data_IF_750883756562
#
_entry.id   IF_750883756562
#
_cell.length_a   1.000
_cell.length_b   1.000
_cell.length_c   1.000
_cell.angle_alpha   90.00
_cell.angle_beta   90.00
_cell.angle_gamma   90.00
#
_symmetry.space_group_name_H-M   'P 1'
#
loop_
_entity.id
_entity.type
_entity.pdbx_description
1 polymer ?
#
# COMPACT_ATOMS: atom_id res chain seq x y z
N UNK A 1 16.99 -24.09 -11.98
CA UNK A 1 15.53 -24.05 -12.28
C UNK A 1 14.85 -24.97 -11.30
N UNK A 2 13.90 -25.00 -10.73
CA UNK A 2 12.40 -26.16 -10.45
C UNK A 2 11.77 -26.20 -11.30
N UNK A 3 11.50 -27.72 -11.64
CA UNK A 3 10.02 -27.70 -12.31
C UNK A 3 8.70 -28.51 -11.13
N UNK A 4 7.89 -27.51 -11.73
CA UNK A 4 6.61 -28.01 -10.89
C UNK A 4 5.63 -28.16 -11.89
N UNK A 5 4.40 -28.83 -11.36
CA UNK A 5 3.66 -29.33 -12.41
C UNK A 5 1.85 -28.70 -11.54
N UNK A 6 1.27 -27.69 -11.90
CA UNK A 6 0.26 -27.14 -11.88
C UNK A 6 -0.94 -27.74 -12.42
N UNK A 7 -2.18 -28.07 -12.19
CA UNK A 7 -3.82 -28.27 -12.36
C UNK A 7 -3.61 -26.38 -13.40
N UNK A 8 -4.50 -26.53 -14.69
CA UNK A 8 -5.05 -25.39 -15.15
C UNK A 8 -6.35 -25.45 -15.98
N UNK A 9 -6.86 -24.49 -15.61
CA UNK A 9 -8.78 -24.81 -16.35
C UNK A 9 -8.42 -24.61 -17.82
N UNK A 10 -9.15 -25.41 -18.20
CA UNK A 10 -9.42 -25.50 -19.78
C UNK A 10 -9.57 -23.85 -20.32
N UNK A 11 -9.79 -23.09 -19.74
CA UNK A 11 -10.17 -20.96 -20.16
C UNK A 11 -8.69 -20.49 -19.74
N UNK A 12 -7.65 -21.34 -18.78
CA UNK A 12 -6.45 -20.76 -19.12
C UNK A 12 -5.56 -21.27 -20.11
N UNK A 13 -5.84 -22.96 -20.15
CA UNK A 13 -4.97 -23.25 -21.49
C UNK A 13 -5.27 -22.89 -22.91
N UNK A 14 -6.18 -22.77 -23.17
CA UNK A 14 -6.70 -21.81 -24.52
C UNK A 14 -5.90 -20.16 -24.46
N UNK A 15 -6.14 -19.45 -23.24
CA UNK A 15 -5.35 -18.61 -23.18
C UNK A 15 -3.84 -18.51 -23.39
N UNK A 16 -3.40 -19.05 -22.88
CA UNK A 16 -2.22 -19.51 -22.92
C UNK A 16 -1.53 -19.90 -24.24
N UNK A 17 -2.20 -20.57 -24.30
CA UNK A 17 -2.06 -21.20 -26.72
C UNK A 17 -2.20 -19.95 -27.47
N UNK A 18 -2.93 -19.19 -26.82
CA UNK A 18 -3.25 -18.23 -28.11
C UNK A 18 -2.14 -16.83 -27.55
N UNK A 19 -1.60 -16.62 -26.75
CA UNK A 19 -0.87 -15.56 -26.00
C UNK A 19 0.70 -16.18 -26.85
N UNK A 20 1.03 -17.62 -26.48
CA UNK A 20 2.21 -18.10 -26.98
C UNK A 20 2.24 -18.31 -28.52
N UNK A 21 0.96 -18.21 -29.25
CA UNK A 21 1.43 -18.33 -30.75
C UNK A 21 1.40 -17.02 -31.22
N UNK A 22 0.75 -16.04 -30.82
CA UNK A 22 0.60 -14.17 -30.91
C UNK A 22 2.14 -13.79 -30.74
N UNK A 23 2.84 -14.17 -29.72
CA UNK A 23 3.79 -13.41 -29.31
C UNK A 23 5.20 -14.26 -29.48
N UNK A 24 4.89 -15.23 -30.62
CA UNK A 24 6.06 -16.35 -31.39
C UNK A 24 6.91 -17.27 -29.95
N UNK A 25 6.47 -17.35 -28.41
CA UNK A 25 7.36 -17.80 -27.57
C UNK A 25 6.96 -19.25 -27.24
N UNK A 26 7.32 -20.12 -26.48
CA UNK A 26 7.01 -21.42 -26.08
C UNK A 26 6.24 -20.88 -24.61
N UNK A 27 5.31 -21.89 -24.51
CA UNK A 27 4.46 -21.30 -23.64
C UNK A 27 4.44 -21.36 -21.88
N UNK A 28 5.89 -22.47 -21.49
CA UNK A 28 6.25 -22.14 -20.72
C UNK A 28 7.22 -21.01 -19.96
N UNK A 29 7.86 -20.23 -21.28
CA UNK A 29 8.26 -18.60 -21.12
C UNK A 29 7.02 -17.55 -21.00
N UNK A 30 5.79 -17.77 -21.38
CA UNK A 30 4.42 -17.01 -21.34
C UNK A 30 3.91 -17.08 -19.87
N UNK A 31 4.05 -18.23 -19.36
CA UNK A 31 3.57 -18.72 -18.45
C UNK A 31 4.70 -18.41 -17.07
N UNK A 32 5.92 -18.38 -17.25
CA UNK A 32 7.09 -17.68 -15.52
C UNK A 32 6.95 -15.89 -16.13
N UNK A 33 6.87 -15.18 -17.37
CA UNK A 33 6.26 -13.89 -17.70
C UNK A 33 5.00 -13.53 -16.80
N UNK A 34 3.99 -14.42 -16.82
CA UNK A 34 2.94 -13.84 -16.54
C UNK A 34 3.28 -13.88 -14.71
N UNK A 35 3.61 -14.96 -14.33
CA UNK A 35 3.59 -15.51 -12.91
C UNK A 35 4.59 -14.34 -12.43
N UNK A 36 5.64 -13.73 -13.35
CA UNK A 36 6.14 -13.03 -12.45
C UNK A 36 5.68 -11.14 -12.79
N UNK A 37 4.70 -10.97 -13.14
CA UNK A 37 3.74 -10.13 -13.54
C UNK A 37 3.15 -10.27 -12.01
N UNK A 38 2.11 -11.22 -12.27
CA UNK A 38 1.26 -11.60 -11.26
C UNK A 38 1.73 -11.24 -9.60
N UNK A 39 2.99 -11.51 -9.14
CA UNK A 39 3.66 -11.74 -8.23
C UNK A 39 4.15 -10.03 -8.02
N UNK A 40 4.75 -9.46 -8.77
CA UNK A 40 5.01 -7.93 -9.23
C UNK A 40 3.79 -7.34 -8.20
N UNK A 41 2.60 -7.71 -8.76
CA UNK A 41 1.28 -7.04 -8.92
C UNK A 41 1.24 -7.63 -7.32
N UNK A 42 1.53 -8.71 -7.00
CA UNK A 42 1.06 -8.72 -5.37
C UNK A 42 1.77 -8.49 -4.40
N UNK A 43 2.95 -7.97 -4.66
CA UNK A 43 4.02 -7.75 -3.90
C UNK A 43 3.58 -6.10 -3.08
N UNK A 44 3.33 -5.68 -1.60
CA UNK A 44 3.00 -4.55 -1.71
C UNK A 44 4.27 -3.98 -1.55
N UNK A 45 3.79 -2.43 -2.52
CA UNK A 45 4.82 -1.61 -3.09
C UNK A 45 5.66 -0.76 -2.10
N UNK A 46 5.16 -0.36 -0.91
CA UNK A 46 5.34 -0.27 0.21
C UNK A 46 4.98 -0.96 1.71
N UNK A 47 5.83 -1.25 3.14
CA UNK A 47 5.30 -1.74 3.98
C UNK A 47 4.48 -0.67 4.36
N UNK A 48 3.24 -0.54 5.02
CA UNK A 48 2.08 0.28 5.39
C UNK A 48 2.66 1.29 6.29
N UNK A 49 3.56 1.30 7.06
CA UNK A 49 4.16 2.36 7.45
C UNK A 49 5.38 3.24 6.89
N UNK A 50 5.95 2.89 5.22
CA UNK A 50 6.61 4.03 4.58
C UNK A 50 6.15 5.00 3.78
N UNK A 51 4.63 4.46 3.56
CA UNK A 51 3.94 6.05 3.30
C UNK A 51 3.91 6.80 4.47
N UNK A 52 3.85 6.37 5.59
CA UNK A 52 3.88 7.49 6.69
C UNK A 52 5.21 8.12 6.80
N UNK A 53 6.03 7.38 6.80
CA UNK A 53 7.48 8.06 7.37
C UNK A 53 7.62 8.55 6.12
N UNK A 54 7.67 8.54 4.65
CA UNK A 54 7.75 9.61 4.15
C UNK A 54 7.00 10.81 3.67
N UNK A 55 5.58 10.93 4.52
CA UNK A 55 4.78 12.39 5.14
C UNK A 55 5.73 12.90 6.20
N UNK A 56 5.89 12.11 6.76
CA UNK A 56 6.82 12.76 8.69
C UNK A 56 7.97 13.22 8.12
N UNK A 57 8.73 12.60 7.53
CA UNK A 57 10.06 13.25 6.76
C UNK A 57 10.16 14.60 5.63
N UNK A 58 8.81 14.97 5.51
CA UNK A 58 8.51 15.90 4.75
C UNK A 58 7.63 17.47 5.80
N UNK A 59 7.25 16.64 6.88
CA UNK A 59 6.66 17.21 7.74
C UNK A 59 7.53 18.49 8.51
N UNK A 60 6.95 19.36 8.63
CA UNK A 60 8.09 20.50 9.55
C UNK A 60 7.39 20.23 10.63
N UNK A 61 8.46 20.37 11.90
CA UNK A 61 7.85 20.32 12.92
C UNK A 61 6.59 20.79 13.41
N UNK A 62 5.31 20.07 14.37
CA UNK A 62 4.63 20.77 14.43
C UNK A 62 4.97 20.90 16.33
N UNK A 63 3.25 21.36 16.31
CA UNK A 63 3.98 21.37 18.08
C UNK A 63 3.79 20.55 18.68
N UNK A 64 4.53 20.32 19.85
CA UNK A 64 4.93 18.91 20.56
C UNK A 64 3.33 18.79 21.50
N UNK A 65 2.23 20.02 21.66
CA UNK A 65 1.07 19.53 22.28
C UNK A 65 0.14 19.35 21.48
N UNK A 66 0.21 19.05 19.68
CA UNK A 66 -1.24 18.84 18.89
C UNK A 66 -2.48 18.10 19.29
N UNK A 67 -1.63 16.93 20.12
CA UNK A 67 -2.86 16.10 20.10
C UNK A 67 -3.39 16.46 21.00
N UNK A 68 -2.37 17.12 22.66
CA UNK A 68 -3.56 17.29 23.68
C UNK A 68 -4.18 18.60 23.14
N UNK A 69 -4.17 19.33 22.68
CA UNK A 69 -4.70 20.47 22.13
C UNK A 69 -4.90 20.90 21.27
N UNK A 70 -5.83 19.52 20.40
CA UNK A 70 -6.44 19.78 18.74
C UNK A 70 -7.45 20.53 19.09
N UNK A 71 -8.42 20.69 19.94
CA UNK A 71 -9.21 21.84 19.25
C UNK A 71 -9.12 22.97 19.43
N UNK A 72 -8.01 23.73 20.57
CA UNK A 72 -7.55 24.74 20.39
C UNK A 72 -6.98 25.07 18.82
N UNK A 73 -6.02 24.44 17.85
CA UNK A 73 -5.45 24.27 16.75
C UNK A 73 -6.43 24.35 15.71
N UNK A 74 -7.69 23.42 15.63
CA UNK A 74 -8.41 23.66 14.71
C UNK A 74 -9.46 24.66 14.79
N UNK A 75 -9.74 25.48 15.85
CA UNK A 75 -11.34 26.29 16.17
C UNK A 75 -10.66 27.28 17.53
N UNK A 76 -9.35 27.61 17.66
CA UNK A 76 -8.87 28.97 18.60
C UNK A 76 -9.75 29.25 19.01
N UNK A 77 -10.30 30.23 19.09
CA UNK A 77 -11.49 31.14 19.83
C UNK A 77 -12.61 30.41 19.95
N UNK A 78 -13.02 29.73 18.62
CA UNK A 78 -14.26 29.00 18.68
C UNK A 78 -14.13 27.41 19.61
N UNK A 79 -12.77 27.22 19.89
CA UNK A 79 -12.79 25.95 20.79
C UNK A 79 -13.93 26.07 21.89
N UNK A 80 -14.61 24.61 21.66
CA UNK A 80 -15.17 24.17 22.62
C UNK A 80 -14.93 24.13 24.48
N UNK A 81 -13.58 24.30 24.25
CA UNK A 81 -12.43 24.42 25.05
C UNK A 81 -11.90 26.01 25.36
N UNK A 82 -12.18 26.96 25.14
CA UNK A 82 -11.13 27.95 24.90
C UNK A 82 -12.10 28.83 26.31
N UNK A 83 -11.38 29.10 26.69
CA UNK A 83 -11.39 29.94 28.40
C UNK A 83 -11.43 28.66 29.15
N UNK A 84 -12.06 27.43 29.32
CA UNK A 84 -11.61 26.47 30.57
C UNK A 84 -10.15 25.62 31.01
N UNK A 85 -10.00 26.19 32.42
CA UNK A 85 -9.26 25.88 32.55
C UNK A 85 -8.22 24.41 32.85
N UNK A 86 -7.41 23.76 32.42
CA UNK A 86 -7.52 22.51 31.72
C UNK A 86 -6.61 22.36 33.59
N UNK A 87 -7.57 21.64 34.31
CA UNK A 87 -7.14 21.35 35.66
C UNK A 87 -6.53 19.84 35.60
N UNK A 88 -5.26 19.88 35.42
CA UNK A 88 -4.16 18.64 35.22
C UNK A 88 -4.38 18.32 36.57
N UNK A 89 -5.13 17.09 37.09
CA UNK A 89 -5.13 16.22 38.40
C UNK A 89 -3.43 15.68 38.64
N UNK A 90 -3.39 15.73 39.55
CA UNK A 90 -1.81 15.43 39.72
C UNK A 90 -1.66 13.54 39.73
#
# INVERSE_FOLDING_TARGET
MKRKQIYLTETLEREINSLSKKEDKPKAEVIRELLNVGLEKKKPKEPPGAVLLRIGAKATPGPGDLSTNLSRYLYGDKSPNYGKRITRGR
#
